data_IF_340829987380
#
_entry.id   IF_340829987380
#
_cell.length_a   1.000
_cell.length_b   1.000
_cell.length_c   1.000
_cell.angle_alpha   90.00
_cell.angle_beta   90.00
_cell.angle_gamma   90.00
#
_symmetry.space_group_name_H-M   'P 1'
#
loop_
_entity.id
_entity.type
_entity.pdbx_description
1 polymer ?
#
# COMPACT_ATOMS: atom_id res chain seq x y z
N UNK A 1 -3.75 51.38 29.99
CA UNK A 1 -3.97 50.99 29.16
C UNK A 1 -2.20 49.95 29.00
N UNK A 2 -2.40 48.93 29.35
CA UNK A 2 -0.92 47.94 29.27
C UNK A 2 -1.69 46.30 29.40
N UNK A 3 -2.26 45.62 28.27
CA UNK A 3 -2.74 44.79 28.51
C UNK A 3 -1.15 43.26 28.43
N UNK A 4 -0.09 44.06 28.45
CA UNK A 4 1.19 43.06 28.50
C UNK A 4 1.98 41.83 29.35
N UNK A 5 1.60 42.59 30.69
CA UNK A 5 2.13 41.43 31.58
C UNK A 5 1.38 40.51 31.20
N UNK A 6 -0.02 39.69 31.08
CA UNK A 6 -0.45 38.55 30.72
C UNK A 6 0.17 37.88 29.37
N UNK A 7 0.45 38.69 28.33
CA UNK A 7 1.00 38.38 27.17
C UNK A 7 2.70 37.79 27.24
N UNK A 8 3.32 38.58 28.24
CA UNK A 8 4.47 38.20 28.33
C UNK A 8 4.64 36.77 29.21
N UNK A 9 4.04 36.86 30.14
CA UNK A 9 3.30 35.34 31.01
C UNK A 9 2.95 34.37 30.09
N UNK A 10 1.98 34.41 28.80
CA UNK A 10 2.05 33.35 27.96
C UNK A 10 2.88 32.94 26.56
N UNK A 11 3.51 33.89 26.24
CA UNK A 11 4.39 33.61 25.74
C UNK A 11 6.27 33.18 26.67
N UNK A 12 5.68 33.78 27.64
CA UNK A 12 6.76 32.53 28.75
C UNK A 12 6.46 31.12 28.72
N UNK A 13 5.28 31.08 28.96
CA UNK A 13 4.86 29.93 28.88
C UNK A 13 4.77 28.83 27.51
N UNK A 14 4.49 29.52 26.54
CA UNK A 14 4.57 28.62 25.38
C UNK A 14 6.12 28.59 25.09
N UNK A 15 6.51 29.29 25.34
CA UNK A 15 8.30 29.02 25.17
C UNK A 15 9.00 27.80 25.95
N UNK A 16 8.48 27.67 27.25
CA UNK A 16 8.69 26.72 27.98
C UNK A 16 8.30 25.11 27.51
N UNK A 17 7.41 25.01 27.14
CA UNK A 17 6.40 24.46 26.43
C UNK A 17 7.50 23.84 25.59
N UNK A 18 7.43 24.96 24.15
CA UNK A 18 8.28 24.59 22.85
C UNK A 18 9.85 23.57 23.49
N UNK A 19 10.78 24.67 24.42
CA UNK A 19 11.94 23.84 24.84
C UNK A 19 11.40 22.24 25.86
N UNK A 20 10.47 22.49 26.73
CA UNK A 20 10.36 20.97 26.88
C UNK A 20 10.60 19.87 25.86
N UNK A 21 9.16 20.19 24.91
CA UNK A 21 9.09 19.10 23.87
C UNK A 21 10.58 19.21 22.80
N UNK A 22 11.21 20.21 22.75
CA UNK A 22 12.18 20.50 21.90
C UNK A 22 13.49 19.42 22.66
N UNK A 23 13.70 19.90 23.63
CA UNK A 23 14.77 18.86 24.56
C UNK A 23 14.12 17.27 24.81
N UNK A 24 12.62 16.86 24.96
CA UNK A 24 12.45 15.87 24.10
C UNK A 24 12.58 14.76 23.37
N UNK A 25 12.06 15.83 22.29
CA UNK A 25 12.42 15.47 20.41
C UNK A 25 13.99 15.03 20.38
N UNK A 26 14.69 16.32 21.08
CA UNK A 26 16.06 15.76 21.05
C UNK A 26 16.88 14.69 21.42
N UNK A 27 16.02 14.15 22.71
CA UNK A 27 16.14 12.96 23.41
C UNK A 27 16.23 11.66 22.43
N UNK A 28 15.02 12.02 22.20
CA UNK A 28 14.41 10.91 21.06
C UNK A 28 14.73 10.64 20.31
N UNK A 29 14.59 11.55 19.34
CA UNK A 29 16.14 11.65 18.30
C UNK A 29 17.51 11.21 18.12
N UNK A 30 18.16 10.64 19.38
CA UNK A 30 19.33 10.79 19.97
C UNK A 30 19.20 9.12 20.38
N UNK A 31 18.59 8.51 20.66
CA UNK A 31 18.04 7.16 20.64
C UNK A 31 18.18 6.53 19.66
N UNK A 32 19.15 5.43 19.75
CA UNK A 32 19.22 4.70 18.06
C UNK A 32 18.16 4.10 17.42
N UNK A 33 17.59 3.98 15.97
CA UNK A 33 16.14 3.33 15.86
C UNK A 33 16.15 2.01 16.62
N UNK A 34 15.65 1.94 17.51
CA UNK A 34 15.75 0.80 18.89
C UNK A 34 14.74 -0.11 18.38
N UNK A 35 13.95 0.05 17.23
CA UNK A 35 12.58 -0.60 16.84
C UNK A 35 13.29 -2.07 16.15
N UNK A 36 13.34 -2.80 16.53
CA UNK A 36 13.60 -4.53 15.45
C UNK A 36 12.43 -4.38 14.73
N UNK A 37 12.30 -4.68 13.53
CA UNK A 37 10.91 -4.75 12.77
C UNK A 37 11.75 -6.00 13.04
N UNK A 38 10.71 -6.77 13.79
CA UNK A 38 10.45 -8.53 13.38
C UNK A 38 9.17 -8.69 12.50
N UNK A 39 9.47 -10.30 11.87
CA UNK A 39 7.98 -10.35 11.24
C UNK A 39 7.24 -10.93 12.22
N UNK A 40 5.83 -10.88 11.09
CA UNK A 40 4.59 -11.36 11.94
C UNK A 40 4.74 -13.01 12.60
N UNK A 41 5.46 -13.27 11.74
CA UNK A 41 5.50 -14.93 11.92
C UNK A 41 6.64 -15.34 13.39
N UNK A 42 7.32 -14.22 13.69
CA UNK A 42 8.23 -13.62 14.63
C UNK A 42 7.58 -13.43 15.61
N UNK A 43 6.56 -12.73 15.64
CA UNK A 43 5.82 -12.02 16.68
C UNK A 43 5.34 -12.88 17.91
N UNK A 44 5.33 -13.93 18.01
CA UNK A 44 5.58 -14.74 19.57
C UNK A 44 7.14 -14.93 19.89
N UNK A 45 8.15 -14.88 19.07
CA UNK A 45 9.53 -14.38 20.11
C UNK A 45 9.11 -13.11 21.16
N UNK A 46 8.68 -12.33 20.96
CA UNK A 46 8.49 -11.21 21.61
C UNK A 46 8.01 -11.40 23.36
N UNK A 47 7.06 -12.51 23.44
CA UNK A 47 6.67 -13.32 25.06
C UNK A 47 8.11 -14.71 25.20
N UNK A 48 9.02 -14.57 24.54
CA UNK A 48 10.07 -15.28 25.04
C UNK A 48 10.66 -14.85 26.38
N UNK A 49 10.77 -13.34 26.94
CA UNK A 49 10.99 -13.32 27.72
C UNK A 49 10.34 -13.23 29.42
N UNK A 50 9.15 -13.39 28.89
CA UNK A 50 8.17 -13.57 30.29
C UNK A 50 8.23 -15.30 30.35
N UNK A 51 7.99 -16.04 29.05
CA UNK A 51 8.30 -17.53 29.04
C UNK A 51 9.36 -17.73 29.80
N UNK A 52 10.72 -17.39 29.57
CA UNK A 52 12.15 -17.69 30.39
C UNK A 52 11.76 -17.56 31.75
N UNK A 53 11.47 -16.57 32.39
CA UNK A 53 10.88 -15.85 33.29
C UNK A 53 9.99 -16.81 34.14
N UNK A 54 9.06 -17.39 33.50
CA UNK A 54 7.85 -17.93 34.34
C UNK A 54 9.17 -19.43 34.77
N UNK A 55 9.24 -19.72 33.51
CA UNK A 55 10.29 -21.44 33.29
C UNK A 55 10.98 -21.53 34.96
N UNK A 56 12.01 -20.15 34.50
CA UNK A 56 12.80 -20.01 35.95
C UNK A 56 12.05 -19.95 36.85
N UNK A 57 11.42 -19.13 37.52
CA UNK A 57 11.05 -18.40 38.69
C UNK A 57 10.02 -19.88 39.25
N UNK A 58 8.97 -20.68 38.75
CA UNK A 58 8.40 -22.00 38.59
C UNK A 58 9.44 -23.08 39.18
N UNK A 59 10.49 -23.07 38.61
CA UNK A 59 11.14 -24.33 38.23
C UNK A 59 10.52 -25.48 37.21
N UNK A 60 9.80 -25.04 36.40
CA UNK A 60 9.24 -25.94 35.70
C UNK A 60 9.94 -26.51 34.79
N UNK A 61 11.13 -26.33 34.55
CA UNK A 61 12.18 -27.14 33.47
C UNK A 61 12.65 -28.44 34.51
N UNK A 62 12.79 -28.33 36.36
CA UNK A 62 12.95 -29.22 36.39
C UNK A 62 12.09 -30.42 36.97
N UNK A 63 10.69 -30.02 36.98
CA UNK A 63 9.35 -30.66 37.29
C UNK A 63 8.54 -30.62 36.31
N UNK A 64 8.78 -30.57 35.08
CA UNK A 64 7.87 -30.48 33.49
C UNK A 64 9.17 -29.95 32.30
N UNK A 65 9.98 -30.81 31.97
CA UNK A 65 11.19 -30.93 31.17
C UNK A 65 10.34 -30.43 29.38
N UNK A 66 9.76 -31.84 29.71
CA UNK A 66 8.68 -31.77 28.31
C UNK A 66 7.78 -31.22 27.99
N UNK A 67 7.32 -30.43 29.14
CA UNK A 67 6.72 -29.26 28.67
C UNK A 67 7.03 -28.06 27.57
N UNK A 68 9.00 -27.46 28.44
CA UNK A 68 9.62 -26.46 28.06
C UNK A 68 9.99 -27.20 26.53
N UNK A 69 10.67 -28.28 26.60
CA UNK A 69 10.99 -28.77 25.09
C UNK A 69 9.45 -28.81 24.33
N UNK A 70 8.23 -29.09 24.62
CA UNK A 70 7.22 -29.00 23.63
C UNK A 70 6.95 -27.42 23.11
N UNK A 71 6.96 -26.64 24.38
CA UNK A 71 6.90 -24.90 23.87
C UNK A 71 8.26 -24.61 23.35
N UNK A 72 9.35 -24.52 23.54
CA UNK A 72 10.15 -24.12 22.19
C UNK A 72 10.22 -25.03 20.83
N UNK A 73 9.66 -26.59 20.81
CA UNK A 73 9.16 -26.66 19.15
C UNK A 73 8.52 -25.98 18.83
N UNK A 74 7.21 -25.62 19.57
CA UNK A 74 6.40 -24.99 18.94
C UNK A 74 6.44 -23.88 18.93
N UNK A 75 7.47 -22.73 19.33
CA UNK A 75 8.01 -21.49 18.78
C UNK A 75 8.90 -21.52 18.05
N UNK A 76 9.55 -22.99 17.41
CA UNK A 76 10.38 -23.30 16.39
C UNK A 76 9.05 -23.33 15.18
N UNK A 77 7.74 -23.73 14.87
CA UNK A 77 6.87 -23.49 14.09
C UNK A 77 6.86 -22.46 13.17
N UNK A 78 7.47 -21.34 13.35
CA UNK A 78 7.14 -20.37 12.16
C UNK A 78 8.49 -20.95 11.24
N UNK A 79 9.60 -21.14 11.41
CA UNK A 79 10.23 -21.87 10.53
C UNK A 79 10.43 -22.88 9.41
N UNK A 80 8.85 -23.67 9.95
CA UNK A 80 8.23 -24.71 8.68
C UNK A 80 6.84 -24.18 8.17
N UNK A 81 6.59 -23.06 7.94
CA UNK A 81 5.63 -22.63 7.48
C UNK A 81 6.25 -22.05 6.01
N UNK A 82 5.90 -23.10 5.39
CA UNK A 82 5.62 -22.85 3.55
C UNK A 82 4.67 -21.65 3.17
N UNK A 83 5.16 -21.03 2.20
CA UNK A 83 3.95 -20.41 1.46
C UNK A 83 2.78 -20.99 0.88
N UNK A 84 2.02 -20.68 0.35
CA UNK A 84 0.93 -21.69 -0.13
C UNK A 84 1.07 -21.44 -1.55
N UNK A 85 1.81 -22.21 -2.44
CA UNK A 85 2.37 -22.12 -3.79
C UNK A 85 0.90 -21.77 -4.88
N UNK A 86 -0.06 -21.62 -4.33
CA UNK A 86 -1.34 -21.20 -5.44
C UNK A 86 -2.26 -19.91 -5.18
N UNK A 87 -1.23 -18.98 -4.07
CA UNK A 87 -1.86 -18.53 -3.37
C UNK A 87 -0.99 -16.95 -4.30
N UNK A 88 -2.23 -16.52 -4.68
CA UNK A 88 -1.11 -14.81 -4.93
C UNK A 88 -2.24 -13.56 -4.06
N UNK A 89 -1.54 -12.28 -3.68
CA UNK A 89 -1.90 -11.50 -2.93
C UNK A 89 -1.97 -9.89 -4.21
N UNK A 90 -3.11 -8.68 -3.82
CA UNK A 90 -2.93 -7.52 -3.62
C UNK A 90 -3.16 -7.08 -2.71
N UNK A 91 -2.42 -5.92 -2.22
CA UNK A 91 -2.60 -5.30 -1.64
C UNK A 91 -2.69 -3.88 -1.53
N UNK A 92 -3.70 -2.66 -1.63
CA UNK A 92 -3.88 -1.58 -1.80
C UNK A 92 -3.46 -0.98 -0.38
N UNK A 93 -2.01 -0.68 0.14
CA UNK A 93 -1.74 0.08 0.94
C UNK A 93 -2.19 1.69 1.81
N UNK A 94 -2.53 1.69 3.14
CA UNK A 94 -3.15 3.16 3.40
C UNK A 94 -1.97 3.80 3.43
N UNK A 95 -1.43 4.85 2.54
CA UNK A 95 -0.65 5.55 2.06
C UNK A 95 -1.06 7.04 2.07
N UNK A 96 -2.03 7.04 2.66
CA UNK A 96 -2.60 8.41 2.42
C UNK A 96 -3.15 8.86 1.63
N UNK A 97 -2.14 9.95 1.09
CA UNK A 97 -2.65 10.80 -0.35
C UNK A 97 -1.72 10.27 -1.13
N UNK A 98 -1.71 9.44 -2.34
CA UNK A 98 -0.82 8.73 -3.25
C UNK A 98 -1.29 7.46 -3.37
N UNK A 99 -0.66 6.31 -3.98
CA UNK A 99 -0.95 5.13 -4.75
C UNK A 99 0.33 4.10 -4.16
N UNK A 100 0.41 3.34 -3.50
CA UNK A 100 1.08 2.23 -3.54
C UNK A 100 0.46 0.76 -3.51
N UNK A 101 0.54 -0.18 -4.30
CA UNK A 101 0.18 -1.60 -4.37
C UNK A 101 1.19 -2.48 -4.36
N UNK A 102 1.01 -3.75 -3.71
CA UNK A 102 1.82 -4.65 -3.32
C UNK A 102 1.37 -5.77 -4.40
N UNK A 103 1.93 -6.47 -5.11
CA UNK A 103 1.13 -7.47 -5.88
C UNK A 103 2.35 -8.86 -5.60
N UNK A 104 2.24 -9.43 -4.16
CA UNK A 104 2.57 -10.40 -3.99
C UNK A 104 2.23 -12.48 -4.17
N UNK A 105 3.57 -12.55 -4.11
CA UNK A 105 3.66 -14.57 -4.24
C UNK A 105 4.42 -14.94 -3.93
N UNK A 106 4.53 -16.26 -3.43
CA UNK A 106 5.98 -17.32 -2.79
C UNK A 106 6.59 -16.33 -2.16
N UNK A 107 5.94 -15.50 -1.25
CA UNK A 107 7.42 -14.63 -0.52
C UNK A 107 7.70 -13.66 -0.82
N UNK A 108 7.64 -13.39 -2.31
CA UNK A 108 7.91 -12.13 -2.87
C UNK A 108 7.25 -11.10 -3.24
N UNK A 109 7.38 -9.61 -3.70
CA UNK A 109 6.47 -8.32 -4.23
C UNK A 109 6.96 -8.22 -5.31
N UNK A 110 6.27 -7.16 -6.30
CA UNK A 110 6.18 -6.21 -7.02
C UNK A 110 5.77 -5.00 -6.44
N UNK A 111 5.91 -4.10 -6.24
CA UNK A 111 5.52 -2.82 -5.90
C UNK A 111 5.04 -2.15 -7.27
N UNK A 112 3.56 -1.57 -7.16
CA UNK A 112 2.68 -0.19 -7.88
C UNK A 112 2.96 0.92 -7.71
N UNK A 113 3.75 1.67 -7.83
CA UNK A 113 4.44 3.23 -7.29
C UNK A 113 4.29 2.88 -5.92
N UNK A 114 4.96 3.77 -5.06
CA UNK A 114 5.92 4.30 -3.75
C UNK A 114 5.10 5.35 -3.01
N UNK A 115 3.86 6.11 -2.90
CA UNK A 115 2.88 6.52 -2.39
C UNK A 115 3.94 8.26 -2.25
N UNK A 116 3.54 9.29 -1.36
CA UNK A 116 4.48 10.23 -1.04
C UNK A 116 5.38 10.33 -0.15
N UNK A 117 5.75 11.11 -0.82
CA UNK A 117 7.09 12.10 -0.55
C UNK A 117 7.02 14.03 0.24
N UNK A 118 7.27 13.98 1.30
CA UNK A 118 7.23 14.96 2.02
C UNK A 118 8.88 15.81 2.86
N UNK A 119 8.59 16.49 3.24
CA UNK A 119 9.97 17.41 3.84
C UNK A 119 10.80 16.80 4.53
N UNK A 120 10.00 15.79 5.69
CA UNK A 120 10.41 15.57 6.73
C UNK A 120 10.33 13.60 6.36
N UNK A 121 9.93 13.07 5.34
CA UNK A 121 10.06 11.85 5.14
C UNK A 121 9.20 11.41 4.18
N UNK A 122 9.28 9.99 3.78
CA UNK A 122 8.55 9.59 2.73
C UNK A 122 7.69 8.18 3.04
N UNK A 123 6.60 8.25 1.99
CA UNK A 123 5.72 6.31 2.44
C UNK A 123 6.65 5.36 2.66
N UNK A 124 7.51 5.19 1.66
CA UNK A 124 8.60 4.47 1.62
C UNK A 124 9.30 3.76 3.14
N UNK A 125 9.91 4.74 3.50
CA UNK A 125 10.80 4.61 4.90
C UNK A 125 9.36 4.47 6.17
N UNK A 126 8.30 4.98 5.97
CA UNK A 126 6.92 5.26 7.10
C UNK A 126 6.22 4.18 7.12
N UNK A 127 6.15 3.42 5.93
CA UNK A 127 5.05 2.47 5.56
C UNK A 127 5.48 1.42 5.11
N UNK A 128 5.83 1.53 3.61
CA UNK A 128 6.11 0.69 2.82
C UNK A 128 6.77 -0.64 3.22
N UNK A 129 8.34 0.33 3.55
CA UNK A 129 9.47 -0.56 3.99
C UNK A 129 9.15 -1.35 5.17
N UNK A 130 8.58 -1.18 6.13
CA UNK A 130 7.94 -1.53 7.90
C UNK A 130 7.52 -2.61 7.38
N UNK A 131 6.44 -2.37 6.52
CA UNK A 131 5.08 -3.27 6.13
C UNK A 131 5.74 -4.68 5.28
N UNK A 132 6.71 -4.55 4.20
CA UNK A 132 7.23 -5.58 3.52
C UNK A 132 8.12 -6.04 4.74
N UNK A 133 8.58 -6.01 5.29
CA UNK A 133 9.59 -6.75 6.29
C UNK A 133 9.07 -7.42 7.37
N UNK A 134 7.21 -6.64 7.96
CA UNK A 134 6.00 -7.40 8.63
C UNK A 134 5.16 -8.87 8.11
N UNK A 135 5.48 -8.31 6.98
CA UNK A 135 4.63 -9.36 5.82
C UNK A 135 5.77 -10.01 5.51
N UNK A 136 7.24 -10.79 5.76
CA UNK A 136 8.46 -11.53 5.19
C UNK A 136 8.12 -11.18 3.42
N UNK A 137 7.79 -10.19 2.81
CA UNK A 137 8.00 -10.21 1.47
C UNK A 137 9.30 -9.27 0.83
N UNK A 138 10.08 -10.32 0.30
CA UNK A 138 11.14 -9.26 -0.26
C UNK A 138 10.97 -9.02 -1.86
N UNK A 139 10.81 -7.50 -2.46
CA UNK A 139 10.59 -6.66 -3.34
C UNK A 139 11.38 -7.36 -4.54
N UNK A 140 10.74 -7.29 -5.29
CA UNK A 140 11.88 -7.96 -6.64
C UNK A 140 11.94 -7.04 -7.79
N UNK A 141 10.66 -5.67 -8.09
CA UNK A 141 10.96 -4.84 -8.75
C UNK A 141 9.56 -3.89 -8.83
N UNK A 142 9.74 -2.32 -8.82
CA UNK A 142 8.76 -1.07 -9.05
C UNK A 142 8.45 -0.98 -10.59
N UNK A 143 7.28 -0.96 -10.58
CA UNK A 143 6.53 -0.42 -11.58
C UNK A 143 6.37 1.08 -11.23
N UNK A 144 6.84 2.36 -11.77
CA UNK A 144 6.24 3.30 -11.74
C UNK A 144 5.65 4.05 -12.50
N UNK A 145 4.34 4.24 -12.48
CA UNK A 145 3.36 4.76 -13.20
C UNK A 145 3.89 6.03 -13.68
N UNK A 146 3.79 6.98 -13.06
CA UNK A 146 4.73 8.40 -13.65
C UNK A 146 4.97 9.30 -12.46
N UNK A 147 5.50 10.20 -12.84
CA UNK A 147 6.45 11.16 -11.97
C UNK A 147 6.11 11.96 -10.88
N UNK A 148 4.88 11.90 -10.80
CA UNK A 148 4.07 12.77 -9.82
C UNK A 148 4.26 12.55 -7.87
N UNK A 149 4.91 13.19 -7.22
CA UNK A 149 5.16 12.97 -5.87
C UNK A 149 4.78 11.95 -5.03
N UNK A 150 3.25 11.81 -5.48
CA UNK A 150 2.20 10.94 -4.14
C UNK A 150 2.41 9.73 -5.18
N UNK A 151 3.00 9.32 -6.21
CA UNK A 151 3.45 8.01 -7.06
C UNK A 151 4.99 7.35 -6.92
N UNK A 152 5.75 8.37 -6.66
CA UNK A 152 7.26 8.37 -6.67
C UNK A 152 7.51 8.43 -5.44
N UNK A 153 6.94 8.73 -4.79
CA UNK A 153 7.56 9.54 -3.46
C UNK A 153 8.79 8.41 -2.50
N UNK A 154 7.70 7.51 -2.15
CA UNK A 154 9.07 6.51 -1.61
C UNK A 154 10.31 5.79 -2.49
N UNK A 155 10.16 6.23 -3.71
CA UNK A 155 11.28 5.20 -4.50
C UNK A 155 12.67 5.22 -3.97
N UNK A 156 13.64 6.66 -3.67
CA UNK A 156 14.46 6.54 -3.32
C UNK A 156 14.67 6.33 -2.18
N UNK A 157 13.73 5.94 -1.02
CA UNK A 157 14.35 5.13 0.49
C UNK A 157 13.93 3.87 0.61
N UNK A 158 12.93 3.15 -1.01
CA UNK A 158 13.09 2.07 -1.17
C UNK A 158 14.03 1.16 -2.19
N UNK A 159 15.10 2.19 -3.22
CA UNK A 159 16.15 1.69 -3.61
C UNK A 159 17.50 1.98 -2.73
N UNK A 160 17.30 2.65 -1.60
CA UNK A 160 18.15 2.27 -0.62
C UNK A 160 18.30 1.05 0.21
N UNK A 161 17.61 0.97 0.50
CA UNK A 161 16.59 -0.70 0.87
C UNK A 161 17.46 -2.05 0.42
N UNK A 162 16.83 -1.78 -1.19
CA UNK A 162 16.96 -2.65 -2.11
C UNK A 162 17.50 -2.34 -2.83
N UNK A 163 18.54 -1.88 -3.49
CA UNK A 163 19.36 -1.19 -4.67
C UNK A 163 19.72 -2.10 -5.61
N UNK A 164 19.26 -3.45 -6.00
CA UNK A 164 19.13 -4.29 -6.71
C UNK A 164 17.53 -4.52 -7.68
N UNK A 165 16.51 -3.57 -7.10
CA UNK A 165 15.24 -4.14 -7.67
C UNK A 165 15.60 -3.32 -9.22
N UNK A 166 14.63 -3.98 -10.10
CA UNK A 166 14.35 -3.42 -11.33
C UNK A 166 13.86 -2.50 -11.18
N UNK A 167 13.14 -1.00 -12.13
CA UNK A 167 12.15 -0.33 -11.96
C UNK A 167 11.83 -0.31 -13.65
N UNK A 168 10.33 -0.47 -13.61
CA UNK A 168 9.84 -0.47 -14.84
C UNK A 168 9.20 1.05 -15.08
N UNK A 169 8.77 1.57 -15.81
CA UNK A 169 8.34 3.00 -16.35
C UNK A 169 8.32 3.88 -17.33
N UNK A 170 7.47 4.92 -17.37
CA UNK A 170 7.16 5.12 -19.00
C UNK A 170 8.54 6.17 -19.30
N UNK A 171 8.92 6.91 -18.07
CA UNK A 171 9.56 8.05 -18.18
C UNK A 171 11.31 8.24 -18.83
N UNK A 172 11.65 7.13 -19.64
CA UNK A 172 12.76 6.65 -19.82
C UNK A 172 13.89 7.17 -19.38
N UNK A 173 14.18 7.15 -17.73
CA UNK A 173 14.91 7.55 -16.74
C UNK A 173 16.15 6.39 -17.09
N UNK A 174 17.25 7.02 -16.68
CA UNK A 174 18.47 5.82 -16.53
C UNK A 174 18.28 4.27 -15.19
N UNK A 175 18.67 3.36 -15.95
CA UNK A 175 17.93 2.40 -15.01
C UNK A 175 16.67 1.65 -15.14
N UNK A 176 15.99 2.50 -15.51
CA UNK A 176 14.38 2.04 -15.85
C UNK A 176 14.38 1.50 -17.37
N UNK A 177 13.51 0.22 -17.48
CA UNK A 177 13.15 -0.17 -18.32
C UNK A 177 11.91 0.24 -18.62
N UNK A 178 11.15 -0.37 -19.82
CA UNK A 178 10.75 0.35 -20.38
C UNK A 178 9.43 -0.24 -19.74
N UNK A 179 8.12 0.61 -19.47
CA UNK A 179 6.73 0.72 -19.25
C UNK A 179 5.88 1.05 -20.20
N UNK A 180 6.12 0.89 -21.25
CA UNK A 180 4.63 0.66 -22.73
C UNK A 180 4.25 -0.21 -23.53
N UNK A 181 2.87 0.26 -24.13
CA UNK A 181 2.47 -0.86 -24.95
C UNK A 181 2.49 -1.79 -25.32
N UNK A 182 2.59 -2.85 -25.17
CA UNK A 182 3.30 -4.07 -25.92
C UNK A 182 3.76 -4.50 -25.16
N UNK A 183 4.63 -4.40 -24.24
CA UNK A 183 5.43 -5.26 -23.24
C UNK A 183 4.65 -6.09 -22.41
N UNK A 184 4.95 -7.41 -22.18
CA UNK A 184 4.45 -8.24 -21.44
C UNK A 184 5.76 -9.19 -21.01
N UNK A 185 5.36 -9.76 -19.56
CA UNK A 185 6.29 -10.20 -18.63
C UNK A 185 5.62 -11.41 -17.94
N UNK A 186 6.63 -12.66 -17.19
CA UNK A 186 5.77 -13.70 -16.80
C UNK A 186 6.71 -13.16 -15.55
N UNK A 187 5.79 -13.29 -14.02
CA UNK A 187 6.46 -13.10 -12.62
C UNK A 187 5.86 -14.13 -11.90
N UNK A 188 6.72 -14.86 -10.92
CA UNK A 188 5.55 -16.25 -10.49
C UNK A 188 4.77 -16.75 -11.06
N UNK A 189 4.70 -17.15 -12.29
CA UNK A 189 3.32 -17.75 -13.06
C UNK A 189 2.37 -16.81 -13.51
N UNK A 190 2.41 -15.19 -13.02
CA UNK A 190 1.54 -14.53 -13.10
C UNK A 190 2.26 -13.22 -14.55
N UNK A 191 0.95 -13.19 -15.86
CA UNK A 191 1.23 -12.34 -16.78
C UNK A 191 1.10 -11.07 -16.23
N UNK A 192 2.09 -10.04 -16.60
CA UNK A 192 1.70 -8.98 -16.78
C UNK A 192 1.85 -8.71 -18.19
N UNK A 193 0.79 -7.58 -18.17
CA UNK A 193 0.56 -6.93 -19.83
C UNK A 193 0.28 -5.68 -19.76
N UNK A 194 1.41 -4.49 -20.30
CA UNK A 194 1.58 -2.95 -20.60
C UNK A 194 0.00 -2.62 -21.37
N UNK A 195 -0.66 -1.84 -21.16
CA UNK A 195 -1.46 -1.51 -21.89
C UNK A 195 -1.46 0.21 -22.39
N UNK A 196 -1.16 1.03 -21.67
CA UNK A 196 -0.71 2.23 -21.99
C UNK A 196 0.70 2.49 -21.34
N UNK A 197 1.98 3.91 -21.66
CA UNK A 197 1.31 4.63 -22.80
C UNK A 197 1.75 4.11 -24.14
N UNK A 198 1.59 4.52 -25.01
CA UNK A 198 1.83 3.95 -26.34
C UNK A 198 3.56 4.52 -26.55
N UNK A 199 4.31 3.81 -27.21
CA UNK A 199 5.84 3.92 -27.21
C UNK A 199 6.03 5.42 -27.70
N UNK A 200 5.58 5.77 -28.67
CA UNK A 200 5.75 7.37 -29.14
C UNK A 200 5.17 8.37 -28.60
N UNK A 201 4.33 8.02 -27.43
CA UNK A 201 3.70 9.02 -26.26
C UNK A 201 3.87 10.43 -26.47
N UNK A 202 2.99 11.30 -26.35
CA UNK A 202 4.19 12.78 -26.25
C UNK A 202 3.28 13.14 -24.94
N UNK A 203 2.02 12.38 -24.13
CA UNK A 203 1.72 12.57 -23.47
C UNK A 203 2.40 12.60 -22.05
N UNK A 204 2.54 13.67 -20.98
CA UNK A 204 3.19 13.78 -19.11
C UNK A 204 2.15 13.82 -18.40
N UNK A 205 3.14 13.11 -17.29
CA UNK A 205 2.66 13.23 -15.97
C UNK A 205 1.46 12.07 -16.10
N UNK A 206 0.16 12.52 -15.12
CA UNK A 206 -0.82 11.41 -14.98
C UNK A 206 -1.49 10.65 -16.33
N UNK A 207 -1.84 11.56 -17.25
CA UNK A 207 -1.70 10.76 -18.62
C UNK A 207 -1.16 9.84 -19.22
N UNK A 208 0.66 9.97 -19.44
CA UNK A 208 1.56 9.25 -19.66
C UNK A 208 1.95 7.65 -18.46
N UNK A 209 0.97 7.35 -17.65
CA UNK A 209 0.91 6.79 -16.24
C UNK A 209 0.71 5.43 -17.42
N UNK A 210 1.97 4.33 -16.69
CA UNK A 210 2.26 3.29 -16.81
C UNK A 210 0.80 2.48 -16.44
N UNK A 211 -0.20 1.99 -17.33
CA UNK A 211 -1.04 0.83 -16.97
C UNK A 211 -0.43 -0.53 -16.99
N UNK A 212 -0.96 -1.66 -16.08
CA UNK A 212 -0.35 -2.67 -16.57
C UNK A 212 -1.78 -3.26 -15.85
N UNK A 213 -1.70 -4.57 -16.70
CA UNK A 213 -2.75 -5.70 -15.95
C UNK A 213 -2.05 -6.74 -15.64
N UNK A 214 -2.17 -7.20 -14.14
CA UNK A 214 -1.64 -8.39 -13.30
C UNK A 214 -2.80 -9.56 -13.96
N UNK A 215 -2.48 -10.99 -14.32
CA UNK A 215 -3.29 -12.08 -14.83
C UNK A 215 -2.84 -13.21 -14.47
N UNK A 216 -3.38 -14.47 -13.77
CA UNK A 216 -3.40 -15.83 -13.02
C UNK A 216 -4.02 -16.92 -14.14
N UNK A 217 -4.56 -16.24 -14.82
CA UNK A 217 -5.52 -17.43 -16.12
C UNK A 217 -6.78 -17.48 -15.93
N UNK A 218 -7.26 -16.69 -14.94
CA UNK A 218 -8.80 -16.70 -14.37
C UNK A 218 -9.18 -15.38 -13.81
N UNK A 219 -7.93 -14.55 -12.80
CA UNK A 219 -8.42 -13.76 -12.07
C UNK A 219 -7.61 -12.79 -12.83
N UNK A 220 -7.88 -11.32 -12.54
CA UNK A 220 -6.98 -10.40 -13.09
C UNK A 220 -7.39 -9.18 -12.35
N UNK A 221 -5.93 -8.13 -12.20
CA UNK A 221 -6.36 -6.34 -11.84
C UNK A 221 -6.15 -5.58 -13.03
N UNK A 222 -6.14 -4.85 -13.30
CA UNK A 222 -5.63 -3.81 -13.90
C UNK A 222 -5.04 -2.48 -13.29
N UNK A 223 -4.26 -2.27 -12.68
CA UNK A 223 -3.66 -1.15 -12.50
C UNK A 223 -3.40 0.05 -13.17
N UNK A 224 -3.88 1.16 -12.81
CA UNK A 224 -3.95 2.84 -14.13
C UNK A 224 -3.32 3.30 -13.51
N UNK A 225 -2.73 3.94 -12.82
CA UNK A 225 -2.38 4.88 -11.97
C UNK A 225 -2.89 6.01 -12.25
N UNK A 226 -3.19 6.99 -12.62
CA UNK A 226 -3.33 8.66 -12.89
C UNK A 226 -4.20 8.88 -14.18
N UNK A 227 -4.33 8.15 -15.49
CA UNK A 227 -4.51 7.87 -16.11
C UNK A 227 -5.69 8.79 -16.31
N UNK A 228 -6.08 9.81 -16.65
CA UNK A 228 -7.40 10.43 -17.08
C UNK A 228 -7.78 10.64 -18.59
N UNK A 229 -9.42 11.07 -18.16
CA UNK A 229 -10.61 10.76 -19.77
C UNK A 229 -9.77 11.19 -20.81
N UNK A 230 -8.79 11.32 -21.48
CA UNK A 230 -8.05 11.75 -22.50
C UNK A 230 -7.19 10.43 -23.20
N UNK A 231 -6.29 9.85 -21.83
CA UNK A 231 -5.23 8.95 -21.75
C UNK A 231 -6.29 7.66 -21.77
N UNK A 232 -7.71 7.57 -21.01
CA UNK A 232 -8.69 6.21 -21.34
C UNK A 232 -8.91 5.99 -22.44
N UNK A 233 -9.56 7.16 -23.71
CA UNK A 233 -10.11 7.50 -24.67
C UNK A 233 -8.90 6.71 -25.85
N UNK A 234 -8.09 7.64 -25.63
CA UNK A 234 -6.76 7.02 -26.67
C UNK A 234 -6.20 5.53 -25.98
N UNK A 235 -6.44 5.21 -25.39
CA UNK A 235 -5.73 3.69 -24.61
C UNK A 235 -7.02 2.43 -25.41
N UNK A 236 -8.11 2.84 -25.29
CA UNK A 236 -9.62 2.27 -25.25
C UNK A 236 -9.76 1.94 -27.63
N UNK A 237 -8.89 3.49 -28.15
CA UNK A 237 -9.47 3.39 -29.14
C UNK A 237 -9.42 2.74 -30.18
N UNK A 238 -7.94 1.92 -29.59
CA UNK A 238 -7.38 0.67 -30.43
C UNK A 238 -7.26 -0.78 -30.40
N UNK A 239 -7.85 -1.35 -28.55
CA UNK A 239 -7.30 -2.15 -28.48
C UNK A 239 -8.14 -2.67 -27.31
N UNK A 240 -9.23 -2.49 -27.16
CA UNK A 240 -10.56 -2.04 -26.40
C UNK A 240 -10.69 -3.36 -25.22
N UNK A 241 -10.23 -4.57 -26.47
CA UNK A 241 -10.72 -6.35 -25.55
C UNK A 241 -9.88 -6.28 -24.45
N UNK A 242 -8.33 -5.81 -24.76
CA UNK A 242 -7.95 -6.36 -23.16
C UNK A 242 -7.98 -6.08 -22.26
N UNK A 243 -8.41 -4.78 -21.93
CA UNK A 243 -8.74 -3.74 -20.75
C UNK A 243 -9.57 -5.07 -19.83
N UNK A 244 -10.32 -5.89 -20.37
CA UNK A 244 -11.34 -6.92 -19.19
C UNK A 244 -10.61 -7.05 -18.20
N UNK A 245 -10.95 -6.87 -16.65
CA UNK A 245 -10.63 -7.58 -15.33
C UNK A 245 -11.12 -7.88 -14.27
N UNK A 246 -10.94 -8.45 -13.47
CA UNK A 246 -11.64 -8.65 -12.06
C UNK A 246 -11.78 -7.37 -11.47
N UNK A 247 -10.60 -6.74 -11.16
CA UNK A 247 -10.49 -5.76 -10.39
C UNK A 247 -9.78 -4.50 -11.07
N UNK A 248 -10.18 -3.38 -10.62
CA UNK A 248 -9.71 -2.24 -11.14
C UNK A 248 -8.87 -1.37 -10.25
N UNK A 249 -7.69 -1.32 -9.99
CA UNK A 249 -7.64 0.20 -9.51
C UNK A 249 -7.90 1.46 -10.05
N UNK A 250 -8.84 2.26 -9.39
CA UNK A 250 -9.75 3.59 -9.55
C UNK A 250 -8.80 4.89 -10.10
N UNK A 251 -8.37 5.11 -11.48
CA UNK A 251 -7.69 5.80 -12.28
C UNK A 251 -7.76 7.34 -10.76
N UNK A 252 -6.58 8.07 -10.75
CA UNK A 252 -6.70 9.35 -10.62
C UNK A 252 -6.85 9.36 -9.03
N UNK A 253 -6.73 8.66 -8.11
CA UNK A 253 -7.98 8.35 -6.91
C UNK A 253 -8.94 8.52 -6.76
N UNK A 254 -10.04 8.39 -8.03
CA UNK A 254 -10.91 9.07 -8.04
C UNK A 254 -11.48 10.53 -8.31
N UNK A 255 -10.50 10.90 -9.19
CA UNK A 255 -10.98 12.44 -9.46
C UNK A 255 -11.92 12.13 -10.71
N UNK A 256 -12.86 13.72 -10.69
CA UNK A 256 -13.85 13.89 -11.43
C UNK A 256 -12.96 13.93 -13.02
N UNK A 257 -11.27 14.25 -13.18
CA UNK A 257 -10.61 14.05 -14.71
C UNK A 257 -10.76 12.50 -15.24
N UNK A 258 -10.74 11.53 -14.36
CA UNK A 258 -10.64 10.21 -14.64
C UNK A 258 -11.77 9.08 -14.60
N UNK A 259 -11.90 8.01 -15.04
CA UNK A 259 -12.87 6.88 -14.60
C UNK A 259 -14.25 7.40 -15.77
N UNK A 260 -13.93 7.68 -17.15
CA UNK A 260 -14.96 7.46 -18.01
C UNK A 260 -15.98 6.40 -18.13
N UNK A 261 -17.60 6.63 -18.29
CA UNK A 261 -17.97 5.66 -18.72
C UNK A 261 -17.53 4.66 -19.39
N UNK A 262 -16.95 4.68 -20.72
CA UNK A 262 -16.17 3.35 -21.63
C UNK A 262 -15.33 3.27 -20.83
N UNK A 263 -14.37 3.64 -20.28
CA UNK A 263 -13.50 2.93 -19.49
C UNK A 263 -13.88 2.09 -18.49
N UNK A 264 -15.01 2.30 -17.26
CA UNK A 264 -15.84 1.28 -16.26
C UNK A 264 -16.41 0.43 -17.01
N UNK A 265 -17.10 0.10 -18.03
CA UNK A 265 -18.29 -0.56 -19.08
C UNK A 265 -17.16 -1.47 -20.10
N UNK A 266 -15.85 -1.14 -19.97
CA UNK A 266 -14.57 -1.69 -20.92
C UNK A 266 -13.95 -2.74 -20.22
N UNK A 267 -13.62 -2.33 -18.96
CA UNK A 267 -12.81 -3.22 -17.72
C UNK A 267 -13.95 -4.25 -17.63
N UNK A 268 -15.60 -3.74 -17.15
CA UNK A 268 -16.29 -4.57 -16.80
C UNK A 268 -15.90 -5.69 -15.76
N UNK A 269 -15.36 -4.91 -14.77
CA UNK A 269 -15.16 -5.46 -13.82
C UNK A 269 -16.04 -5.48 -12.46
N UNK A 270 -15.63 -6.80 -11.17
CA UNK A 270 -16.64 -6.69 -10.02
C UNK A 270 -16.34 -5.66 -9.12
N UNK A 271 -14.94 -5.23 -8.38
CA UNK A 271 -14.72 -4.12 -7.91
C UNK A 271 -13.65 -3.42 -8.09
N UNK A 272 -13.60 -1.99 -7.78
CA UNK A 272 -13.33 -0.76 -7.54
C UNK A 272 -12.12 -0.49 -6.64
N UNK A 273 -11.32 -0.48 -6.54
CA UNK A 273 -10.02 -0.05 -5.57
C UNK A 273 -9.65 1.46 -5.95
N UNK A 274 -10.14 2.42 -4.45
CA UNK A 274 -9.52 3.74 -4.73
C UNK A 274 -8.70 3.80 -3.85
N UNK A 275 -7.73 4.43 -4.17
CA UNK A 275 -6.13 4.72 -2.62
C UNK A 275 -6.63 6.39 -2.45
N UNK A 276 -6.86 7.19 -1.57
CA UNK A 276 -6.88 8.38 -1.78
C UNK A 276 -6.64 8.59 0.48
N UNK A 277 -6.12 9.45 0.76
CA UNK A 277 -6.30 10.10 1.56
C UNK A 277 -7.62 10.27 2.26
N UNK A 278 -7.58 10.33 4.35
CA UNK A 278 -9.21 10.72 4.55
C UNK A 278 -8.55 12.10 5.53
N UNK A 279 -9.41 12.87 4.69
CA UNK A 279 -9.96 14.39 5.08
C UNK A 279 -9.20 14.95 3.80
N UNK A 280 -8.98 14.78 2.56
CA UNK A 280 -7.94 15.40 1.54
C UNK A 280 -8.43 16.69 1.31
N UNK A 281 -7.77 17.68 0.84
CA UNK A 281 -8.29 18.95 0.25
C UNK A 281 -8.74 18.86 -0.85
N UNK A 282 -8.55 18.17 -1.40
CA UNK A 282 -9.55 17.80 -3.15
C UNK A 282 -10.41 16.82 -3.28
N UNK A 283 -10.98 16.43 -2.09
CA UNK A 283 -12.30 15.67 -1.66
C UNK A 283 -12.50 14.41 -2.41
N UNK A 284 -11.47 13.69 -2.49
CA UNK A 284 -11.59 12.85 -3.43
C UNK A 284 -11.38 11.44 -2.54
N UNK A 285 -12.09 10.23 -3.00
CA UNK A 285 -12.59 10.22 -4.44
C UNK A 285 -13.64 10.79 -4.67
N UNK A 286 -14.35 11.49 -5.75
CA UNK A 286 -15.24 11.80 -5.98
C UNK A 286 -16.55 11.08 -6.05
N UNK A 287 -17.48 11.68 -5.16
CA UNK A 287 -18.61 10.57 -5.16
C UNK A 287 -19.35 10.87 -6.36
N UNK A 288 -19.56 11.57 -7.29
CA UNK A 288 -19.67 11.20 -8.97
C UNK A 288 -18.99 10.10 -9.31
N UNK A 289 -17.48 10.21 -8.75
CA UNK A 289 -16.77 9.04 -9.51
C UNK A 289 -17.49 7.82 -8.84
N UNK A 290 -17.68 7.76 -7.65
CA UNK A 290 -17.93 6.05 -6.93
C UNK A 290 -18.90 5.93 -7.08
N UNK A 291 -20.31 6.96 -7.45
CA UNK A 291 -21.46 5.94 -7.64
C UNK A 291 -21.28 6.11 -9.51
N UNK A 292 -20.52 5.99 -10.09
CA UNK A 292 -20.43 5.80 -11.52
C UNK A 292 -20.30 3.99 -11.20
N UNK A 293 -19.27 3.76 -10.80
CA UNK A 293 -18.96 2.89 -10.64
C UNK A 293 -20.04 1.79 -10.14
N UNK A 294 -20.19 1.89 -9.27
CA UNK A 294 -21.80 1.57 -8.22
C UNK A 294 -23.16 1.10 -9.47
N UNK A 295 -23.28 2.48 -10.30
CA UNK A 295 -23.97 2.33 -11.15
C UNK A 295 -23.67 0.97 -12.05
N UNK A 296 -22.13 0.70 -12.15
CA UNK A 296 -21.97 -0.17 -13.18
C UNK A 296 -21.66 -1.92 -12.28
N UNK A 297 -22.20 -1.48 -11.18
CA UNK A 297 -22.31 -3.00 -10.65
C UNK A 297 -20.85 -3.06 -9.73
N UNK A 298 -19.92 -2.38 -9.98
CA UNK A 298 -18.61 -2.32 -8.99
C UNK A 298 -18.85 -2.70 -7.52
N UNK A 299 -18.73 -3.06 -6.95
CA UNK A 299 -18.22 -3.09 -5.35
C UNK A 299 -16.79 -2.25 -5.04
N UNK A 300 -17.10 -0.69 -4.86
CA UNK A 300 -16.38 0.05 -4.36
C UNK A 300 -15.56 0.15 -2.53
N UNK A 301 -14.60 -0.04 -2.83
CA UNK A 301 -13.30 -0.05 -1.72
C UNK A 301 -12.25 1.12 -1.75
N UNK A 302 -12.41 1.73 -0.90
CA UNK A 302 -11.53 2.95 -0.54
C UNK A 302 -10.84 3.25 0.66
N UNK A 303 -9.53 3.05 0.84
CA UNK A 303 -8.20 3.71 2.10
C UNK A 303 -8.75 4.17 2.72
N UNK A 304 -9.65 5.65 2.59
CA UNK A 304 -10.20 6.38 3.41
C UNK A 304 -11.47 5.29 4.66
N UNK A 305 -12.18 4.77 3.84
CA UNK A 305 -12.91 4.31 4.77
C UNK A 305 -12.43 2.57 5.13
N UNK A 306 -11.71 1.68 4.67
CA UNK A 306 -11.34 0.69 4.56
C UNK A 306 -9.95 0.51 5.56
N UNK A 307 -8.98 1.48 5.12
CA UNK A 307 -7.53 1.57 5.64
C UNK A 307 -6.54 0.42 4.49
N UNK A 308 -5.76 -0.16 4.84
CA UNK A 308 -5.42 -0.95 4.18
C UNK A 308 -6.34 -2.33 3.18
N UNK A 309 -6.71 -2.74 1.63
CA UNK A 309 -7.53 -3.65 1.55
C UNK A 309 -6.86 -4.39 0.66
N UNK A 310 -7.12 -5.76 1.13
CA UNK A 310 -6.02 -7.10 0.59
C UNK A 310 -6.89 -7.84 0.25
N UNK A 311 -6.72 -8.21 -1.35
CA UNK A 311 -7.46 -9.48 -1.86
C UNK A 311 -6.68 -10.61 -2.32
N UNK A 312 -6.87 -11.83 -1.99
CA UNK A 312 -6.41 -12.85 -1.82
C UNK A 312 -7.16 -13.77 -3.30
N UNK A 313 -6.08 -13.99 -4.17
CA UNK A 313 -6.52 -15.11 -5.29
C UNK A 313 -6.10 -16.27 -4.65
N UNK A 314 -7.20 -17.59 -4.90
CA UNK A 314 -6.92 -19.11 -4.62
C UNK A 314 -7.51 -19.85 -5.99
N UNK A 315 -7.13 -20.78 -6.08
CA UNK A 315 -8.14 -21.72 -7.03
C UNK A 315 -9.48 -22.35 -6.31
N UNK A 316 -9.82 -21.48 -5.43
CA UNK A 316 -11.66 -21.36 -4.96
C UNK A 316 -11.96 -19.90 -5.46
N UNK A 317 -11.47 -19.40 -5.92
CA UNK A 317 -11.84 -17.66 -6.23
C UNK A 317 -11.23 -16.89 -5.38
N UNK A 318 -11.50 -15.53 -5.56
CA UNK A 318 -10.45 -14.54 -4.43
C UNK A 318 -11.60 -14.06 -3.31
N UNK A 319 -10.87 -13.59 -2.37
CA UNK A 319 -11.66 -12.42 -1.41
C UNK A 319 -10.67 -11.25 -0.94
N UNK A 320 -11.97 -10.82 -0.22
CA UNK A 320 -11.26 -9.26 0.05
C UNK A 320 -11.58 -9.29 1.63
N UNK A 321 -10.17 -8.54 2.06
CA UNK A 321 -10.61 -8.60 3.41
C UNK A 321 -9.45 -6.96 3.74
N UNK A 322 -10.20 -5.80 4.81
CA UNK A 322 -9.93 -4.68 4.81
C UNK A 322 -9.17 -4.69 6.35
N UNK A 323 -8.06 -3.39 6.31
CA UNK A 323 -7.40 -3.43 7.82
C UNK A 323 -8.58 -2.91 8.73
N UNK A 324 -9.77 -2.24 8.63
CA UNK A 324 -10.50 -1.73 9.77
C UNK A 324 -12.07 -2.78 9.65
N UNK A 325 -12.54 -3.28 8.76
CA UNK A 325 -13.51 -3.81 8.71
C UNK A 325 -13.11 -5.48 9.20
N UNK A 326 -12.08 -6.05 8.57
CA UNK A 326 -11.93 -7.34 8.65
C UNK A 326 -11.00 -7.94 9.82
N UNK A 327 -9.75 -6.95 9.92
CA UNK A 327 -8.75 -7.43 10.33
C UNK A 327 -8.29 -6.65 11.77
N UNK A 328 -8.60 -5.65 11.72
CA UNK A 328 -8.45 -4.93 13.34
C UNK A 328 -9.89 -3.98 13.52
N UNK A 329 -10.91 -5.13 13.05
CA UNK A 329 -12.05 -4.13 13.99
C UNK A 329 -12.32 -3.70 15.19
N UNK A 330 -11.88 -2.40 15.44
CA UNK A 330 -12.14 -1.40 16.83
C UNK A 330 -13.80 -1.25 16.81
N UNK A 331 -14.43 -1.52 17.84
CA UNK A 331 -15.61 -0.55 17.84
C UNK A 331 -15.95 0.81 17.48
N UNK A 332 -14.48 1.67 17.93
CA UNK A 332 -14.81 3.10 18.17
C UNK A 332 -14.38 3.73 16.65
N UNK A 333 -14.25 2.89 15.49
CA UNK A 333 -13.80 3.22 14.52
C UNK A 333 -15.37 3.40 13.52
N UNK A 334 -16.37 3.08 13.91
CA UNK A 334 -17.65 3.21 13.64
C UNK A 334 -17.94 4.66 14.28
N UNK A 335 -17.81 5.11 15.51
CA UNK A 335 -18.25 6.11 16.38
C UNK A 335 -17.50 7.45 15.95
N UNK A 336 -16.04 7.29 15.74
CA UNK A 336 -15.44 8.23 14.77
C UNK A 336 -15.00 7.74 13.00
N UNK A 337 -16.69 8.02 12.94
CA UNK A 337 -16.93 7.29 11.52
C UNK A 337 -16.42 8.83 10.49
N UNK A 338 -16.01 8.42 9.32
CA UNK A 338 -16.19 9.22 8.47
C UNK A 338 -17.83 9.52 8.00
N UNK A 339 -17.91 10.54 7.23
CA UNK A 339 -19.74 10.82 7.08
C UNK A 339 -18.95 10.10 5.52
N UNK A 340 -20.36 9.18 4.77
CA UNK A 340 -20.33 8.90 3.64
C UNK A 340 -19.24 9.69 2.46
N UNK A 341 -19.12 10.70 2.88
CA UNK A 341 -18.11 11.54 1.56
C UNK A 341 -17.30 12.40 2.43
N UNK A 342 -15.84 12.93 1.95
CA UNK A 342 -14.69 13.28 2.27
C UNK A 342 -15.32 14.60 2.26
N UNK A 343 -16.33 15.03 2.71
CA UNK A 343 -16.67 16.46 2.46
C UNK A 343 -16.96 17.42 1.32
#
# INVERSE_FOLDING_TARGET
>A
MHLSGPLILEQGLWFLADRSLALLFWGLKSLPEGWINIAERWQWLSFSPWFLLVVWRLNVWRTLPAMCVAVGLLMCWPLWQKPRPDEWQVYMLDVGQGLAMVIARNGKAILYDTGLAWPEGDSGQQLIIPWLHWHNLEPEGVILSHEHLDHRGGLDSILHTWPMLWIRSPLNWEHHQPCVRGEAWQWQGLRFSVHWPLQASNDKGNNHSCVVKVYDGTNSILLTGDIEVPAEQKMLSRYWQQVQTTLLQVPHHGSNTSSSLPLIQRVNGKVALASASRYNAWRLPSNKVKHRYQQQGYQWLDTPHQGQVTVNFSAQGWRISSLREQILPRWYHQWFGVPVDNG
#
